data_IF_309439736933
#
_entry.id   IF_309439736933
#
_cell.length_a   1.000
_cell.length_b   1.000
_cell.length_c   1.000
_cell.angle_alpha   90.00
_cell.angle_beta   90.00
_cell.angle_gamma   90.00
#
_symmetry.space_group_name_H-M   'P 1'
#
loop_
_entity.id
_entity.type
_entity.pdbx_description
1 polymer ?
#
# COMPACT_ATOMS: atom_id res chain seq x y z
N UNK A 1 -8.45 5.86 -0.82
CA UNK A 1 -8.49 4.35 -0.60
C UNK A 1 -9.12 3.77 0.52
N UNK A 2 -9.30 2.50 0.79
CA UNK A 2 -10.25 1.79 1.53
C UNK A 2 -9.95 0.45 1.91
N UNK A 3 -10.26 -0.27 3.32
CA UNK A 3 -10.06 -1.38 3.70
C UNK A 3 -11.23 -2.35 3.24
N UNK A 4 -10.74 -3.20 2.61
CA UNK A 4 -11.45 -4.28 2.07
C UNK A 4 -12.43 -5.16 3.66
N UNK A 5 -13.20 -5.78 3.50
CA UNK A 5 -14.15 -6.79 4.22
C UNK A 5 -13.31 -8.10 4.33
N UNK A 6 -11.64 -8.22 3.67
CA UNK A 6 -11.05 -9.39 3.56
C UNK A 6 -9.75 -8.41 3.87
N UNK A 7 -9.88 -8.12 4.66
CA UNK A 7 -8.78 -7.08 5.38
C UNK A 7 -7.69 -6.61 4.59
N UNK A 8 -7.85 -6.37 3.00
CA UNK A 8 -6.56 -6.02 1.91
C UNK A 8 -6.86 -4.00 2.18
N UNK A 9 -5.60 -3.27 2.12
CA UNK A 9 -6.17 -2.19 1.79
C UNK A 9 -5.82 -1.68 -0.03
N UNK A 10 -7.12 -0.92 -0.33
CA UNK A 10 -7.22 -0.54 -2.14
C UNK A 10 -7.02 0.77 -1.82
N UNK A 11 -6.18 1.26 -2.98
CA UNK A 11 -5.39 2.64 -3.03
C UNK A 11 -6.54 2.72 -5.16
N UNK A 12 -7.38 3.32 -4.77
CA UNK A 12 -7.37 3.51 -6.65
C UNK A 12 -7.14 4.54 -7.17
N UNK A 13 -7.02 4.95 -8.28
CA UNK A 13 -6.52 6.29 -9.24
C UNK A 13 -4.79 6.49 -8.32
N UNK A 14 -4.01 5.80 -8.24
CA UNK A 14 -2.71 5.75 -7.45
C UNK A 14 -1.90 6.67 -8.14
N UNK A 15 -2.03 8.14 -7.47
CA UNK A 15 -0.87 8.91 -7.88
C UNK A 15 0.36 9.00 -7.39
N UNK A 16 1.59 9.59 -7.78
CA UNK A 16 2.80 9.02 -7.27
C UNK A 16 3.01 9.52 -5.65
N UNK A 17 2.49 10.76 -4.83
CA UNK A 17 2.42 10.94 -3.71
C UNK A 17 1.40 9.95 -2.75
N UNK A 18 1.10 9.02 -3.85
CA UNK A 18 0.60 7.49 -2.95
C UNK A 18 1.95 6.74 -2.19
N UNK A 19 3.00 6.87 -2.63
CA UNK A 19 4.03 6.15 -2.71
C UNK A 19 4.83 6.60 -1.34
N UNK A 20 4.91 4.91 -0.79
CA UNK A 20 5.40 5.06 0.97
C UNK A 20 5.51 3.63 1.39
N UNK A 21 5.97 3.63 2.38
CA UNK A 21 5.72 2.58 3.80
C UNK A 21 4.49 2.70 3.78
N UNK A 22 3.68 1.45 3.43
CA UNK A 22 2.44 0.71 4.41
C UNK A 22 2.32 -0.51 5.33
N UNK A 23 1.56 -0.36 6.03
CA UNK A 23 1.95 -1.60 7.70
C UNK A 23 0.66 -1.81 7.42
N UNK A 24 0.67 -3.59 7.31
CA UNK A 24 -0.83 -4.11 8.38
C UNK A 24 0.04 -4.18 9.32
N UNK A 25 -1.22 -4.29 10.22
CA UNK A 25 -1.08 -4.68 11.81
C UNK A 25 -2.35 -5.60 12.22
N UNK A 26 -2.03 -7.12 12.01
CA UNK A 26 -3.01 -8.11 12.59
C UNK A 26 -2.98 -8.12 14.29
N UNK A 27 -3.95 -8.15 14.73
CA UNK A 27 -3.88 -8.10 16.31
C UNK A 27 -5.31 -9.19 16.56
N UNK A 28 -5.27 -10.31 17.68
CA UNK A 28 -6.01 -11.18 18.29
C UNK A 28 -5.92 -11.12 20.15
N UNK A 29 -6.41 -11.66 20.96
CA UNK A 29 -5.76 -12.07 21.47
C UNK A 29 -4.36 -12.39 22.34
N UNK A 30 -4.23 -12.70 22.09
CA UNK A 30 -2.58 -13.56 22.25
C UNK A 30 -1.55 -11.99 21.99
N UNK A 31 -1.94 -10.86 21.44
CA UNK A 31 -0.75 -10.05 20.83
C UNK A 31 -1.19 -9.44 19.41
N UNK A 32 -0.56 -8.55 18.42
CA UNK A 32 -0.35 -8.28 17.55
C UNK A 32 1.04 -8.70 16.68
N UNK A 33 0.92 -8.51 15.28
CA UNK A 33 2.03 -8.84 14.13
C UNK A 33 1.60 -7.83 12.85
N UNK A 34 2.95 -7.72 12.58
CA UNK A 34 3.15 -6.87 11.40
C UNK A 34 3.88 -6.71 10.43
N UNK A 35 2.84 -6.78 9.38
CA UNK A 35 3.31 -6.56 8.02
C UNK A 35 3.90 -5.37 7.18
N UNK A 36 5.00 -5.25 6.46
CA UNK A 36 5.24 -3.94 5.58
C UNK A 36 5.63 -4.08 4.55
N UNK A 37 5.34 -3.49 3.64
CA UNK A 37 6.03 -2.94 2.30
C UNK A 37 5.63 -1.93 1.59
N UNK A 38 6.46 -1.71 0.93
CA UNK A 38 7.10 0.30 -0.15
C UNK A 38 6.04 0.13 -0.92
N UNK A 39 5.17 0.64 -1.50
CA UNK A 39 4.43 1.29 -2.39
C UNK A 39 5.52 1.96 -3.39
N UNK A 40 5.58 1.88 -4.34
CA UNK A 40 6.42 2.91 -5.58
C UNK A 40 5.07 2.76 -6.30
N UNK A 41 5.19 4.55 -6.91
CA UNK A 41 4.36 4.48 -7.62
C UNK A 41 5.07 5.44 -8.68
N UNK A 42 5.10 5.19 -9.95
CA UNK A 42 5.81 5.96 -11.03
C UNK A 42 4.96 6.50 -11.96
N UNK A 43 5.15 7.75 -12.62
CA UNK A 43 4.66 8.28 -13.84
C UNK A 43 4.84 7.60 -14.95
N UNK A 44 4.04 7.07 -15.98
CA UNK A 44 4.52 6.02 -16.95
C UNK A 44 5.40 6.92 -17.69
N UNK A 45 5.23 8.20 -18.02
CA UNK A 45 6.32 8.54 -18.22
C UNK A 45 8.00 8.58 -18.42
N UNK A 46 8.05 7.97 -17.02
CA UNK A 46 9.33 8.39 -16.71
C UNK A 46 9.76 6.59 -16.74
N UNK A 47 9.06 5.99 -17.32
CA UNK A 47 9.57 3.98 -17.79
C UNK A 47 10.03 3.81 -19.24
N UNK A 48 9.57 4.72 -19.68
CA UNK A 48 9.26 4.71 -21.07
C UNK A 48 10.16 5.51 -22.05
N UNK A 49 11.90 5.95 -21.17
CA UNK A 49 12.52 7.04 -21.65
C UNK A 49 13.11 7.35 -22.96
N UNK A 50 12.90 8.60 -23.45
CA UNK A 50 13.81 9.15 -24.64
C UNK A 50 14.92 9.03 -24.57
#
# INVERSE_FOLDING_TARGET
YYVSPVHSLYIRETKVIDSGVYVCTASNIAGSRSATGYLKVTNESLLNGE
#
